data_IF_903560684964
#
_entry.id   IF_903560684964
#
_cell.length_a   1.000
_cell.length_b   1.000
_cell.length_c   1.000
_cell.angle_alpha   90.00
_cell.angle_beta   90.00
_cell.angle_gamma   90.00
#
_symmetry.space_group_name_H-M   'P 1'
#
loop_
_entity.id
_entity.type
_entity.pdbx_description
1 polymer ?
#
# COMPACT_ATOMS: atom_id res chain seq x y z
N UNK A 1 35.57 -0.56 0.86
CA UNK A 1 35.28 -1.49 0.26
C UNK A 1 35.31 -2.72 0.96
N UNK A 2 34.25 -3.24 0.44
CA UNK A 2 33.91 -5.03 1.64
C UNK A 2 35.07 -5.95 1.21
N UNK A 3 34.56 -7.10 1.91
CA UNK A 3 35.90 -7.77 2.06
C UNK A 3 36.27 -8.41 0.57
N UNK A 4 37.45 -8.75 0.62
CA UNK A 4 37.55 -9.42 -1.10
C UNK A 4 37.70 -10.42 -1.94
N UNK A 5 37.29 -11.67 -0.98
CA UNK A 5 37.50 -12.28 -0.99
C UNK A 5 36.34 -13.15 -1.47
N UNK A 6 34.76 -12.29 -1.17
CA UNK A 6 33.89 -12.35 -1.84
C UNK A 6 33.15 -11.37 -2.53
N UNK A 7 33.20 -10.39 -2.60
CA UNK A 7 33.28 -9.05 -3.66
C UNK A 7 34.15 -8.68 -4.56
N UNK A 8 34.92 -8.98 -3.98
CA UNK A 8 36.40 -8.22 -5.01
C UNK A 8 36.41 -8.41 -6.55
N UNK A 9 35.19 -8.93 -7.30
CA UNK A 9 35.03 -9.01 -8.87
C UNK A 9 33.80 -8.11 -8.79
N UNK A 10 33.36 -7.04 -7.22
CA UNK A 10 32.33 -6.32 -7.64
C UNK A 10 32.73 -5.15 -8.08
N UNK A 11 34.08 -4.73 -6.95
CA UNK A 11 34.75 -3.58 -7.02
C UNK A 11 34.99 -2.61 -7.45
N UNK A 12 34.62 -2.77 -9.27
CA UNK A 12 34.87 -1.87 -10.30
C UNK A 12 33.24 -1.57 -10.06
N UNK A 13 32.38 -2.32 -10.41
CA UNK A 13 30.61 -1.66 -9.71
C UNK A 13 30.58 -0.43 -8.53
N UNK A 14 31.10 -1.41 -7.65
CA UNK A 14 30.84 -0.59 -6.41
C UNK A 14 31.55 0.64 -6.70
N UNK A 15 32.45 0.77 -6.71
CA UNK A 15 33.18 2.13 -6.99
C UNK A 15 32.70 3.35 -8.12
N UNK A 16 31.69 2.56 -9.38
CA UNK A 16 30.88 3.38 -10.19
C UNK A 16 29.50 4.02 -9.28
N UNK A 17 29.22 3.43 -8.20
CA UNK A 17 27.73 3.37 -7.46
C UNK A 17 28.25 4.59 -6.11
N UNK A 18 29.31 4.11 -5.37
CA UNK A 18 29.28 4.49 -4.06
C UNK A 18 29.17 5.93 -3.69
N UNK A 19 29.31 6.74 -4.36
CA UNK A 19 29.39 7.98 -4.39
C UNK A 19 28.36 8.65 -4.98
N UNK A 20 27.47 8.09 -6.02
CA UNK A 20 25.98 9.09 -6.78
C UNK A 20 25.28 9.73 -5.64
N UNK A 21 25.07 9.17 -4.79
CA UNK A 21 24.28 10.38 -3.69
C UNK A 21 25.52 10.54 -2.29
N UNK A 22 25.38 11.70 -1.76
CA UNK A 22 25.31 11.41 -0.36
C UNK A 22 25.33 10.62 0.75
N UNK A 23 25.76 9.92 1.79
CA UNK A 23 25.74 9.16 2.62
C UNK A 23 25.08 9.72 3.56
N UNK A 24 23.70 8.74 3.45
CA UNK A 24 22.47 9.16 5.04
C UNK A 24 23.45 9.75 6.09
N UNK A 25 22.83 11.10 6.97
CA UNK A 25 23.42 11.06 8.23
C UNK A 25 22.29 11.27 8.81
N UNK A 26 21.92 12.01 10.14
CA UNK A 26 21.28 12.35 10.88
C UNK A 26 19.15 12.20 10.79
N UNK A 27 19.35 13.42 9.57
CA UNK A 27 17.77 13.63 9.12
C UNK A 27 17.66 12.43 8.21
N UNK A 28 18.36 11.68 7.33
CA UNK A 28 17.30 10.65 6.29
C UNK A 28 17.22 9.62 7.39
N UNK A 29 18.29 8.76 8.47
CA UNK A 29 17.95 8.15 9.46
C UNK A 29 17.00 8.19 10.25
N UNK A 30 16.46 9.68 10.80
CA UNK A 30 14.89 9.44 11.47
C UNK A 30 13.87 9.35 10.70
N UNK A 31 14.01 10.22 9.60
CA UNK A 31 13.43 10.06 8.52
C UNK A 31 12.94 8.54 8.02
N UNK A 32 13.70 7.76 7.69
CA UNK A 32 13.65 6.19 7.79
C UNK A 32 13.03 5.22 8.67
N UNK A 33 13.44 6.24 10.16
CA UNK A 33 12.93 5.47 11.16
C UNK A 33 11.67 5.76 10.89
N UNK A 34 11.33 6.84 11.34
CA UNK A 34 9.84 7.28 11.29
C UNK A 34 8.39 6.70 9.89
N UNK A 35 9.12 6.02 8.58
CA UNK A 35 8.47 5.60 7.88
C UNK A 35 7.95 3.82 8.27
N UNK A 36 9.09 3.68 8.80
CA UNK A 36 9.79 1.97 9.42
C UNK A 36 8.25 1.69 10.42
N UNK A 37 8.60 2.91 11.50
CA UNK A 37 7.54 2.80 12.58
C UNK A 37 6.25 2.91 12.01
N UNK A 38 5.70 3.84 10.88
CA UNK A 38 4.49 4.05 10.45
C UNK A 38 3.96 2.79 9.46
N UNK A 39 4.92 2.07 8.97
CA UNK A 39 4.51 0.70 8.39
C UNK A 39 4.09 -0.43 9.05
N UNK A 40 4.78 -0.37 10.44
CA UNK A 40 4.53 -1.55 11.40
C UNK A 40 3.12 -1.11 12.22
N UNK A 41 2.80 0.55 12.60
CA UNK A 41 1.66 0.87 13.08
C UNK A 41 0.42 0.46 12.14
N UNK A 42 0.73 0.59 10.43
CA UNK A 42 -0.14 0.37 9.73
C UNK A 42 -0.30 -1.38 10.09
N UNK A 43 0.64 -2.07 9.89
CA UNK A 43 0.38 -3.58 9.91
C UNK A 43 -0.74 -3.91 11.15
N UNK A 44 -0.55 -3.60 12.08
CA UNK A 44 -1.02 -4.02 13.45
C UNK A 44 -2.77 -2.91 13.73
N UNK A 45 -2.59 -2.31 12.81
CA UNK A 45 -4.05 -1.15 12.73
C UNK A 45 -5.27 -1.96 12.67
N UNK A 46 -5.15 -2.79 11.95
CA UNK A 46 -6.82 -3.65 11.66
C UNK A 46 -5.94 -5.22 11.80
N UNK A 47 -7.01 -6.00 11.81
CA UNK A 47 -6.82 -7.32 11.65
C UNK A 47 -7.13 -8.18 10.61
N UNK A 48 -7.40 -7.10 9.64
CA UNK A 48 -7.44 -7.42 7.66
C UNK A 48 -6.14 -7.80 6.94
N UNK A 49 -5.12 -6.54 7.56
CA UNK A 49 -3.60 -7.28 7.33
C UNK A 49 -2.93 -8.37 7.73
N UNK A 50 -3.50 -9.07 8.77
CA UNK A 50 -2.97 -10.23 9.20
C UNK A 50 -4.01 -11.63 9.53
N UNK A 51 -4.63 -11.77 8.30
CA UNK A 51 -5.84 -12.79 8.37
C UNK A 51 -5.77 -14.26 9.00
N UNK A 52 -4.45 -14.69 8.71
CA UNK A 52 -3.94 -15.93 9.25
C UNK A 52 -4.47 -17.24 8.67
N UNK A 53 -5.39 -17.21 7.83
CA UNK A 53 -5.80 -18.14 7.21
C UNK A 53 -5.74 -18.19 5.56
N UNK A 54 -5.64 -19.10 5.11
CA UNK A 54 -5.68 -19.23 3.46
C UNK A 54 -7.04 -18.75 2.47
N UNK A 55 -7.91 -19.72 3.62
CA UNK A 55 -9.00 -19.14 2.62
C UNK A 55 -9.93 -17.89 3.25
N UNK A 56 -9.79 -17.15 4.32
CA UNK A 56 -9.87 -15.90 4.39
C UNK A 56 -9.17 -15.01 3.36
N UNK A 57 -7.66 -15.56 3.27
CA UNK A 57 -6.86 -14.53 2.26
C UNK A 57 -7.74 -14.11 0.79
N UNK A 58 -8.22 -15.57 0.57
CA UNK A 58 -8.82 -15.41 -0.95
C UNK A 58 -9.90 -15.09 -1.11
N UNK A 59 -10.95 -14.59 -0.08
CA UNK A 59 -12.19 -14.38 0.06
C UNK A 59 -12.10 -12.87 0.17
N UNK A 60 -10.92 -12.29 0.50
CA UNK A 60 -10.97 -10.70 1.10
C UNK A 60 -10.17 -10.11 0.63
N UNK A 61 -8.89 -10.81 -0.14
CA UNK A 61 -8.00 -10.07 -1.01
C UNK A 61 -7.64 -9.72 -2.42
N UNK A 62 -7.55 -8.94 -2.74
CA UNK A 62 -7.32 -8.47 -4.22
C UNK A 62 -6.83 -8.03 -4.87
N UNK A 63 -6.37 -7.61 -6.15
CA UNK A 63 -5.14 -6.45 -6.77
C UNK A 63 -5.65 -5.95 -7.71
N UNK A 64 -5.73 -4.66 -7.59
CA UNK A 64 -5.87 -3.78 -8.85
C UNK A 64 -5.29 -3.65 -9.64
N UNK A 65 -5.21 -2.69 -11.06
CA UNK A 65 -3.94 -2.69 -11.84
C UNK A 65 -3.04 -3.61 -12.00
N UNK A 66 -3.73 -4.42 -12.65
CA UNK A 66 -3.41 -5.94 -13.17
C UNK A 66 -3.75 -6.23 -14.26
N UNK A 67 -3.00 -7.11 -15.31
CA UNK A 67 -3.15 -7.47 -16.46
C UNK A 67 -1.85 -6.30 -17.52
N UNK A 68 -2.61 -6.55 -18.45
CA UNK A 68 -1.44 -6.02 -19.72
C UNK A 68 -1.10 -4.38 -19.71
N UNK A 69 -2.43 -3.70 -19.34
CA UNK A 69 -2.27 -2.41 -19.12
C UNK A 69 -2.07 -2.09 -17.76
N UNK A 70 -1.42 -3.08 -17.38
CA UNK A 70 -0.96 -2.12 -15.45
C UNK A 70 -0.32 -1.17 -15.35
N UNK A 71 0.10 -0.28 -14.90
CA UNK A 71 0.89 0.81 -14.90
C UNK A 71 1.80 -0.06 -14.04
N UNK A 72 3.21 0.23 -14.43
CA UNK A 72 4.44 -0.31 -14.21
C UNK A 72 4.82 0.54 -12.63
N UNK A 73 5.05 -0.71 -11.72
CA UNK A 73 5.45 0.02 -10.29
C UNK A 73 4.44 0.51 -9.22
N UNK A 74 3.07 0.52 -10.07
CA UNK A 74 1.81 0.74 -8.96
C UNK A 74 1.29 -0.42 -8.60
N UNK A 75 1.63 -1.21 -7.04
CA UNK A 75 0.76 -1.70 -6.43
C UNK A 75 -0.77 -1.26 -5.61
N UNK A 76 -1.20 -1.78 -5.81
CA UNK A 76 -2.86 -2.05 -5.40
C UNK A 76 -3.27 -2.94 -5.32
N UNK A 77 -3.62 -3.14 -3.14
CA UNK A 77 -4.16 -4.45 -3.19
C UNK A 77 -5.53 -3.80 -2.13
N UNK A 78 -6.52 -4.68 -2.25
CA UNK A 78 -7.98 -4.17 -1.63
C UNK A 78 -7.71 -5.26 -0.73
N UNK A 79 -8.69 -5.12 0.57
CA UNK A 79 -8.76 -6.26 1.77
C UNK A 79 -10.48 -5.59 2.09
N UNK A 80 -11.24 -7.03 1.62
CA UNK A 80 -12.89 -6.88 1.95
C UNK A 80 -13.32 -7.13 3.38
N UNK A 81 -13.57 -6.31 4.23
CA UNK A 81 -14.45 -6.31 5.52
C UNK A 81 -16.01 -6.12 5.03
N UNK A 82 -16.52 -6.36 3.69
CA UNK A 82 -18.00 -6.39 3.76
C UNK A 82 -18.54 -7.73 3.23
N UNK A 83 -19.96 -7.42 3.23
CA UNK A 83 -21.18 -7.93 3.70
C UNK A 83 -20.85 -9.89 2.98
N UNK A 84 -20.35 -9.38 1.64
CA UNK A 84 -19.67 -10.50 0.57
C UNK A 84 -18.57 -11.45 1.16
N UNK A 85 -17.95 -11.00 2.02
CA UNK A 85 -16.30 -11.31 2.53
C UNK A 85 -16.61 -12.34 3.88
N UNK A 86 -17.92 -12.13 4.06
CA UNK A 86 -18.64 -13.31 5.50
C UNK A 86 -18.77 -11.87 6.80
N UNK A 87 -18.25 -12.53 8.02
CA UNK A 87 -18.59 -11.81 9.22
C UNK A 87 -17.27 -10.54 9.58
N UNK A 88 -18.02 -9.14 9.62
CA UNK A 88 -16.97 -8.29 9.85
C UNK A 88 -15.97 -8.28 10.95
N UNK A 89 -14.14 -8.28 10.67
CA UNK A 89 -13.33 -8.79 11.38
C UNK A 89 -12.73 -7.39 11.97
N UNK A 90 -13.21 -5.87 11.35
CA UNK A 90 -13.08 -5.12 12.18
C UNK A 90 -13.99 -3.77 11.92
N UNK A 91 -14.65 -3.85 12.85
CA UNK A 91 -15.66 -2.67 13.24
C UNK A 91 -15.71 -1.24 12.64
N UNK A 92 -14.91 -1.01 12.36
CA UNK A 92 -14.28 0.19 12.15
C UNK A 92 -14.22 0.43 10.45
N UNK A 93 -14.05 -0.39 10.04
CA UNK A 93 -14.04 -0.33 8.30
C UNK A 93 -14.83 -1.46 7.11
N UNK A 94 -15.29 -1.08 6.29
CA UNK A 94 -15.56 -2.19 5.47
C UNK A 94 -14.72 -3.10 4.36
N UNK A 95 -13.27 -2.31 4.14
CA UNK A 95 -12.42 -2.31 3.83
C UNK A 95 -11.15 -1.38 3.72
N UNK A 96 -10.21 -2.15 3.15
CA UNK A 96 -8.60 -1.45 3.31
C UNK A 96 -8.68 -1.67 1.73
N UNK A 97 -7.95 0.03 1.37
CA UNK A 97 -7.30 0.04 0.33
C UNK A 97 -5.33 0.35 0.20
N UNK A 98 -4.54 -0.62 -0.23
CA UNK A 98 -3.13 -0.50 0.07
C UNK A 98 -3.16 0.16 -1.13
N UNK A 99 -2.41 1.17 -1.43
CA UNK A 99 -1.50 1.62 -2.28
C UNK A 99 -0.06 2.43 -2.71
N UNK A 100 0.92 1.22 -2.94
CA UNK A 100 2.26 1.37 -2.89
C UNK A 100 2.70 1.93 -4.65
N UNK A 101 3.00 3.33 -4.94
CA UNK A 101 3.38 3.81 -5.80
C UNK A 101 5.23 3.75 -6.39
N UNK A 102 5.52 2.94 -6.52
CA UNK A 102 7.16 2.51 -6.24
C UNK A 102 7.48 3.20 -7.84
N UNK A 103 7.17 3.96 -8.05
CA UNK A 103 7.19 4.93 -9.37
C UNK A 103 7.97 6.52 -9.45
N UNK A 104 8.68 6.90 -10.10
CA UNK A 104 9.13 8.76 -10.27
C UNK A 104 8.04 9.10 -10.91
N UNK A 105 6.51 8.71 -11.10
CA UNK A 105 5.38 9.91 -11.77
C UNK A 105 4.57 9.39 -10.37
N UNK A 106 3.60 10.42 -10.40
CA UNK A 106 2.31 10.49 -9.72
C UNK A 106 1.35 10.31 -10.95
N UNK A 107 0.93 8.92 -9.58
CA UNK A 107 -0.29 8.17 -10.16
C UNK A 107 -1.84 8.67 -9.61
N UNK A 108 -2.52 8.12 -10.67
CA UNK A 108 -4.15 8.35 -9.75
C UNK A 108 -5.38 7.18 -10.33
N UNK A 109 -5.97 7.35 -9.35
CA UNK A 109 -6.93 6.06 -9.09
C UNK A 109 -8.27 6.19 -9.27
N UNK A 110 -9.05 6.13 -10.14
CA UNK A 110 -10.14 5.77 -10.23
C UNK A 110 -11.07 4.89 -10.08
N UNK A 111 -10.27 3.93 -10.17
CA UNK A 111 -11.40 2.44 -9.55
C UNK A 111 -11.96 2.43 -8.00
N UNK A 112 -12.11 3.38 -7.10
CA UNK A 112 -12.44 3.88 -6.08
C UNK A 112 -13.48 5.17 -6.02
N UNK A 113 -13.75 5.35 -7.37
CA UNK A 113 -14.84 6.68 -7.44
C UNK A 113 -15.93 5.98 -6.91
N UNK A 114 -16.22 6.94 -5.69
CA UNK A 114 -17.72 6.60 -4.68
C UNK A 114 -17.62 5.80 -3.64
N UNK A 115 -16.53 5.25 -3.23
CA UNK A 115 -16.19 4.30 -2.36
C UNK A 115 -16.22 4.81 -1.01
N UNK A 116 -15.98 6.60 -0.75
CA UNK A 116 -15.48 7.39 0.37
C UNK A 116 -14.63 7.01 1.20
N UNK A 117 -13.64 6.26 0.84
CA UNK A 117 -12.32 5.96 1.07
C UNK A 117 -12.16 7.35 1.97
N UNK A 118 -10.84 7.09 3.08
CA UNK A 118 -10.61 8.30 3.66
C UNK A 118 -9.08 7.38 4.35
N UNK A 119 -7.42 8.38 4.05
CA UNK A 119 -6.57 8.50 4.66
C UNK A 119 -6.75 7.87 6.20
N UNK A 120 -5.82 6.50 6.03
CA UNK A 120 -5.42 6.29 7.96
C UNK A 120 -5.62 7.55 8.80
N UNK A 121 -5.90 6.64 9.70
CA UNK A 121 -5.48 7.87 10.62
C UNK A 121 -4.16 8.14 11.19
N UNK A 122 -3.28 6.78 11.03
CA UNK A 122 -2.01 6.88 11.39
C UNK A 122 -0.80 7.74 10.35
N UNK A 123 -1.53 7.99 9.36
CA UNK A 123 -0.56 8.65 8.47
C UNK A 123 -1.14 9.83 8.22
N UNK A 124 -2.31 10.17 8.31
CA UNK A 124 -2.80 11.71 8.45
C UNK A 124 -2.38 12.39 9.48
N UNK A 125 -1.64 11.22 10.61
CA UNK A 125 -1.06 11.97 12.32
C UNK A 125 0.18 12.39 12.12
N UNK A 126 0.89 11.44 11.19
CA UNK A 126 2.35 11.65 10.98
C UNK A 126 2.72 13.04 9.90
N UNK A 127 1.61 13.56 9.47
CA UNK A 127 1.50 14.87 8.74
C UNK A 127 2.61 14.76 7.46
N UNK A 128 3.45 15.72 7.29
CA UNK A 128 4.49 15.65 6.18
C UNK A 128 5.67 14.60 6.36
N UNK A 129 5.78 13.82 7.16
CA UNK A 129 6.95 12.86 7.60
C UNK A 129 5.97 11.55 7.39
N UNK A 130 4.96 11.34 6.71
CA UNK A 130 4.36 10.33 6.45
C UNK A 130 4.39 9.59 4.95
N UNK A 131 4.44 8.60 4.52
CA UNK A 131 4.59 7.74 3.24
C UNK A 131 3.61 8.15 2.46
N UNK A 132 2.60 8.57 2.83
CA UNK A 132 1.46 9.71 2.12
C UNK A 132 0.99 11.16 2.20
N UNK A 133 2.34 11.10 2.36
CA UNK A 133 2.63 12.70 2.48
C UNK A 133 2.57 13.25 1.20
N UNK A 134 1.27 14.40 0.53
CA UNK A 134 0.90 14.97 -0.74
C UNK A 134 -0.38 13.78 -1.30
N UNK A 135 -0.65 12.75 -0.60
CA UNK A 135 -2.11 11.93 -1.29
C UNK A 135 -3.07 13.05 -0.89
N UNK A 136 -3.69 12.82 -2.16
CA UNK A 136 -4.83 13.62 -2.70
C UNK A 136 -5.99 12.71 -2.70
N UNK A 137 -7.57 12.89 -2.19
CA UNK A 137 -8.84 12.57 -1.82
C UNK A 137 -9.52 13.49 -2.66
N UNK A 138 -9.85 13.54 -3.95
CA UNK A 138 -10.60 14.46 -4.97
C UNK A 138 -12.20 14.30 -3.84
N UNK A 139 -13.17 15.28 -4.50
CA UNK A 139 -14.64 14.92 -4.15
C UNK A 139 -14.93 14.13 -4.66
N UNK A 140 -15.11 13.41 -6.06
CA UNK A 140 -15.58 12.54 -7.09
C UNK A 140 -14.93 11.26 -6.40
N UNK A 141 -13.74 10.82 -5.36
CA UNK A 141 -13.51 9.91 -5.10
C UNK A 141 -12.05 9.60 -5.42
N UNK A 142 -11.33 10.40 -6.52
CA UNK A 142 -10.23 9.93 -7.25
C UNK A 142 -9.12 10.09 -5.84
N UNK A 143 -8.04 9.34 -6.32
CA UNK A 143 -7.20 9.28 -5.57
C UNK A 143 -5.82 9.51 -5.92
N UNK A 144 -5.44 10.34 -5.93
CA UNK A 144 -3.31 11.30 -6.29
C UNK A 144 -2.69 10.38 -5.54
N UNK A 145 -1.74 9.42 -5.83
CA UNK A 145 -0.71 8.99 -5.24
C UNK A 145 0.58 9.55 -5.63
N UNK A 146 1.82 10.61 -5.17
CA UNK A 146 2.92 11.29 -5.29
C UNK A 146 3.42 9.56 -5.66
N UNK A 147 4.76 10.69 -6.32
CA UNK A 147 6.08 9.68 -6.48
C UNK A 147 7.05 8.33 -5.32
N UNK A 148 6.37 7.99 -5.55
CA UNK A 148 7.42 7.30 -4.08
C UNK A 148 6.99 7.07 -2.73
N UNK A 149 5.52 6.52 -3.23
CA UNK A 149 4.41 6.90 -1.98
C UNK A 149 3.91 5.88 -1.62
N UNK A 150 3.62 5.94 -0.31
CA UNK A 150 2.85 4.28 0.37
C UNK A 150 1.28 5.34 0.83
N UNK A 151 -0.19 5.08 0.53
CA UNK A 151 -1.15 5.29 0.88
C UNK A 151 -1.79 4.20 1.83
N UNK A 152 -2.43 3.99 2.73
CA UNK A 152 -2.99 3.16 3.31
C UNK A 152 -4.43 3.76 3.35
N UNK A 153 -5.63 3.92 2.70
CA UNK A 153 -6.81 4.35 2.81
C UNK A 153 -8.19 3.28 3.59
N UNK A 154 -8.60 3.73 3.99
CA UNK A 154 -10.11 2.91 4.60
C UNK A 154 -11.63 3.06 4.20
N UNK A 155 -12.17 2.05 3.96
CA UNK A 155 -13.44 2.41 3.65
C UNK A 155 -14.31 2.37 5.06
N UNK A 156 -14.79 3.82 5.63
CA UNK A 156 -15.27 3.84 7.27
C UNK A 156 -16.24 2.67 7.29
N UNK A 157 -16.84 2.28 8.15
CA UNK A 157 -17.79 1.11 8.16
C UNK A 157 -19.21 2.51 9.03
N UNK A 158 -20.16 2.16 8.36
CA UNK A 158 -21.42 3.14 9.31
C UNK A 158 -22.48 2.08 10.37
N UNK A 159 -23.59 2.46 10.36
CA UNK A 159 -24.10 1.68 11.84
C UNK A 159 -23.98 0.33 11.62
N UNK A 160 -23.47 -0.43 10.37
CA UNK A 160 -23.77 -1.75 9.86
C UNK A 160 -22.91 -1.95 9.36
N UNK A 161 -22.33 -3.38 8.70
CA UNK A 161 -21.33 -4.26 7.75
C UNK A 161 -22.09 -3.70 6.28
N UNK A 162 -20.99 -3.05 5.96
CA UNK A 162 -21.34 -2.31 4.62
C UNK A 162 -20.92 -3.12 3.37
N UNK A 163 -21.22 -2.69 1.97
CA UNK A 163 -20.88 -3.66 1.00
C UNK A 163 -19.18 -3.96 0.54
N UNK A 164 -18.39 -3.43 1.19
CA UNK A 164 -16.87 -3.48 1.59
C UNK A 164 -16.50 -2.85 0.34
N UNK A 165 -15.09 -4.00 0.01
CA UNK A 165 -14.29 -3.88 -1.39
C UNK A 165 -14.39 -5.62 -2.20
N UNK A 166 -15.50 -6.05 -2.70
CA UNK A 166 -15.59 -7.48 -2.99
C UNK A 166 -14.27 -7.65 -4.16
N UNK A 167 -13.89 -9.09 -3.77
CA UNK A 167 -12.88 -9.74 -4.74
C UNK A 167 -13.29 -9.99 -6.02
N UNK A 168 -12.92 -9.36 -7.25
CA UNK A 168 -13.09 -9.57 -8.28
C UNK A 168 -13.46 -11.01 -8.56
N UNK A 169 -14.29 -11.02 -9.64
CA UNK A 169 -14.60 -12.65 -9.96
C UNK A 169 -13.82 -13.24 -11.36
N UNK A 170 -12.33 -12.42 -11.32
CA UNK A 170 -11.51 -12.69 -12.67
C UNK A 170 -10.98 -13.84 -12.53
N UNK A 171 -11.56 -14.85 -11.98
CA UNK A 171 -10.55 -16.05 -11.83
C UNK A 171 -11.57 -17.71 -11.86
N UNK A 172 -12.17 -17.38 -13.04
CA UNK A 172 -12.94 -18.65 -12.70
C UNK A 172 -12.85 -20.00 -14.13
N UNK A 173 -11.64 -19.11 -15.19
CA UNK A 173 -11.64 -19.59 -16.32
C UNK A 173 -9.89 -20.08 -16.75
N UNK A 174 -9.17 -19.68 -15.66
CA UNK A 174 -7.81 -20.51 -16.19
C UNK A 174 -7.73 -21.54 -15.74
N UNK A 175 -8.49 -22.06 -14.87
CA UNK A 175 -8.11 -23.78 -14.66
C UNK A 175 -9.49 -24.46 -15.01
N UNK A 176 -10.12 -24.84 -16.71
CA UNK A 176 -10.86 -26.17 -16.90
C UNK A 176 -10.18 -26.45 -18.17
#
# INVERSE_FOLDING_TARGET
MPRSSDDGSNYDLISRVKEMVATPGEPELQQMTAFYQELTQLRKSSPLFTLGDGSAVMKRVDFRNTGADSLAGLLIMTIDDGVQAGASLDGRVDGLVVAINAAPESRTLHDFNGENLQLSAIQQAAGEGSLANGVEIAADGAITLPAWSVAVLEKPQGDAQGAGLPVSQQIKHLFS
#
